data_IF_598660014902
#
_entry.id   IF_598660014902
#
_cell.length_a   1.000
_cell.length_b   1.000
_cell.length_c   1.000
_cell.angle_alpha   90.00
_cell.angle_beta   90.00
_cell.angle_gamma   90.00
#
_symmetry.space_group_name_H-M   'P 1'
#
loop_
_entity.id
_entity.type
_entity.pdbx_description
1 polymer ?
#
# COMPACT_ATOMS: atom_id res chain seq x y z
N UNK A 1 -3.49 -42.69 -2.98
CA UNK A 1 -2.37 -41.88 -2.40
C UNK A 1 -2.11 -40.67 -3.62
N UNK A 2 -2.86 -39.63 -3.28
CA UNK A 2 -2.54 -38.40 -4.06
C UNK A 2 -1.28 -37.61 -3.70
N UNK A 3 -0.38 -37.77 -5.28
CA UNK A 3 0.84 -37.45 -5.28
C UNK A 3 0.54 -35.80 -5.12
N UNK A 4 1.59 -35.83 -3.63
CA UNK A 4 2.29 -34.69 -3.09
C UNK A 4 2.27 -33.36 -4.13
N UNK A 5 2.28 -32.64 -4.75
CA UNK A 5 2.38 -31.40 -5.76
C UNK A 5 3.56 -30.63 -5.35
N UNK A 6 4.67 -30.40 -5.94
CA UNK A 6 5.79 -29.50 -5.55
C UNK A 6 4.91 -28.08 -5.21
N UNK A 7 5.65 -27.27 -5.05
CA UNK A 7 5.43 -26.02 -4.65
C UNK A 7 4.82 -25.27 -5.96
N UNK A 8 6.23 -25.43 -6.64
CA UNK A 8 6.29 -24.84 -8.31
C UNK A 8 4.89 -25.65 -9.56
N UNK A 9 4.52 -26.89 -8.69
CA UNK A 9 3.76 -28.06 -9.73
C UNK A 9 2.23 -27.31 -9.21
N UNK A 10 2.22 -26.57 -7.90
CA UNK A 10 1.02 -26.72 -7.13
C UNK A 10 0.58 -25.24 -8.17
N UNK A 11 1.83 -24.16 -8.26
CA UNK A 11 1.60 -22.91 -8.43
C UNK A 11 1.01 -23.18 -10.22
N UNK A 12 1.61 -23.89 -10.67
CA UNK A 12 1.44 -23.70 -12.32
C UNK A 12 -0.15 -24.14 -12.70
N UNK A 13 -0.43 -25.45 -11.71
CA UNK A 13 -1.13 -26.14 -11.38
C UNK A 13 -2.50 -24.76 -11.30
N UNK A 14 -2.79 -24.18 -10.04
CA UNK A 14 -3.41 -22.98 -10.09
C UNK A 14 -3.63 -21.63 -10.63
N UNK A 15 -2.34 -21.42 -11.45
CA UNK A 15 -2.10 -20.44 -13.04
C UNK A 15 -3.48 -20.49 -13.64
N UNK A 16 -4.24 -21.50 -13.67
CA UNK A 16 -5.03 -21.16 -14.85
C UNK A 16 -7.03 -20.95 -14.40
N UNK A 17 -6.42 -21.01 -12.78
CA UNK A 17 -7.21 -20.65 -11.93
C UNK A 17 -6.79 -19.28 -11.41
N UNK A 18 -5.87 -18.17 -12.12
CA UNK A 18 -5.51 -16.91 -11.71
C UNK A 18 -6.14 -16.15 -13.00
N UNK A 19 -7.28 -15.52 -12.94
CA UNK A 19 -8.30 -14.87 -13.80
C UNK A 19 -8.45 -13.67 -13.30
N UNK A 20 -8.89 -12.58 -14.41
CA UNK A 20 -9.11 -11.29 -13.85
C UNK A 20 -10.68 -11.62 -13.21
N UNK A 21 -11.04 -10.94 -11.86
CA UNK A 21 -11.79 -10.86 -11.18
C UNK A 21 -12.94 -9.72 -11.42
N UNK A 22 -14.50 -10.61 -11.40
CA UNK A 22 -15.65 -9.49 -11.19
C UNK A 22 -14.93 -8.24 -9.74
N UNK A 23 -15.70 -7.26 -10.18
CA UNK A 23 -16.24 -6.06 -8.80
C UNK A 23 -17.55 -6.34 -8.27
N UNK A 24 -17.36 -6.84 -7.32
CA UNK A 24 -18.78 -6.64 -6.78
C UNK A 24 -18.80 -5.83 -5.43
N UNK A 25 -20.28 -4.99 -5.72
CA UNK A 25 -20.46 -3.47 -4.96
C UNK A 25 -20.62 -4.36 -3.06
N UNK A 26 -19.86 -3.98 -2.09
CA UNK A 26 -20.16 -4.30 -1.05
C UNK A 26 -20.50 -3.04 -0.48
N UNK A 27 -21.58 -2.41 -0.04
CA UNK A 27 -22.05 -1.58 0.67
C UNK A 27 -21.43 -0.09 -0.35
N UNK A 28 -21.64 -0.45 -1.76
CA UNK A 28 -21.41 0.40 -2.37
C UNK A 28 -20.23 0.73 -2.96
N UNK A 29 -19.45 0.44 -2.38
CA UNK A 29 -17.81 -0.17 -2.68
C UNK A 29 -17.66 -1.32 -3.29
N UNK A 30 -17.10 -1.03 -4.64
CA UNK A 30 -16.46 -2.27 -5.35
C UNK A 30 -15.65 -2.80 -5.05
N UNK A 31 -15.54 -4.20 -4.45
CA UNK A 31 -14.23 -4.84 -3.90
C UNK A 31 -14.26 -6.24 -4.94
N UNK A 32 -12.62 -6.85 -5.29
CA UNK A 32 -12.53 -8.38 -5.61
C UNK A 32 -13.13 -9.20 -5.07
N UNK A 33 -13.80 -10.34 -6.15
CA UNK A 33 -14.87 -11.02 -5.57
C UNK A 33 -14.70 -12.20 -4.58
N UNK A 34 -13.51 -12.23 -4.42
CA UNK A 34 -12.77 -13.27 -3.53
C UNK A 34 -12.50 -12.24 -2.10
N UNK A 35 -12.75 -10.81 -1.94
CA UNK A 35 -13.21 -10.28 -1.10
C UNK A 35 -14.51 -9.96 -0.28
N UNK A 36 -15.44 -9.79 -1.75
CA UNK A 36 -16.48 -9.44 -1.14
C UNK A 36 -17.27 -10.48 -0.64
N UNK A 37 -16.94 -12.05 -1.17
CA UNK A 37 -17.61 -13.28 -0.81
C UNK A 37 -17.14 -13.53 0.76
N UNK A 38 -15.72 -12.92 1.19
CA UNK A 38 -15.66 -13.32 2.50
C UNK A 38 -15.85 -12.19 3.53
N UNK A 39 -16.63 -10.91 2.95
CA UNK A 39 -16.50 -9.98 3.46
C UNK A 39 -17.32 -10.35 4.88
N UNK A 40 -18.30 -10.98 5.38
CA UNK A 40 -18.80 -11.37 6.62
C UNK A 40 -17.61 -11.90 8.05
N UNK A 41 -16.78 -12.39 6.78
CA UNK A 41 -15.29 -12.77 7.84
C UNK A 41 -14.84 -11.98 8.16
N UNK A 42 -14.08 -10.54 6.92
CA UNK A 42 -13.02 -9.47 7.00
C UNK A 42 -13.96 -8.53 8.24
N UNK A 43 -15.24 -8.72 8.34
CA UNK A 43 -16.30 -7.66 9.14
C UNK A 43 -16.46 -7.88 10.79
N UNK A 44 -15.95 -9.05 10.74
CA UNK A 44 -15.93 -10.39 12.20
C UNK A 44 -14.73 -9.69 12.93
N UNK A 45 -13.46 -9.41 11.71
CA UNK A 45 -12.32 -8.88 12.97
C UNK A 45 -12.51 -7.87 13.97
N UNK A 46 -11.49 -8.42 14.94
CA UNK A 46 -11.69 -7.59 16.55
C UNK A 46 -10.44 -7.12 16.57
N UNK A 47 -10.18 -6.01 16.12
CA UNK A 47 -8.43 -5.75 16.80
C UNK A 47 -8.09 -5.41 18.42
N UNK A 48 -6.88 -5.60 18.15
CA UNK A 48 -6.73 -5.18 19.39
C UNK A 48 -6.31 -4.30 19.87
N UNK A 49 -6.18 -3.92 21.12
CA UNK A 49 -5.90 -2.08 21.25
C UNK A 49 -4.84 -2.15 21.10
N UNK A 50 -3.65 -2.59 20.83
CA UNK A 50 -2.26 -2.44 20.56
C UNK A 50 -1.98 -2.63 18.79
N UNK A 51 -3.09 -3.48 18.39
CA UNK A 51 -2.93 -2.98 16.79
C UNK A 51 -2.74 -1.81 15.95
N UNK A 52 -1.64 -1.31 15.22
CA UNK A 52 -1.31 -0.46 14.40
C UNK A 52 -2.14 -0.65 12.81
N UNK A 53 -2.79 0.17 12.64
CA UNK A 53 -3.47 0.20 11.20
C UNK A 53 -2.65 0.90 10.09
N UNK A 54 -2.25 0.36 8.88
CA UNK A 54 -1.98 0.92 7.95
C UNK A 54 -2.72 1.62 6.95
N UNK A 55 -3.20 2.58 6.55
CA UNK A 55 -4.69 2.36 5.71
C UNK A 55 -4.00 3.68 4.70
N UNK A 56 -4.40 2.89 3.08
CA UNK A 56 -4.05 3.45 2.29
C UNK A 56 -4.91 3.26 1.17
N UNK A 57 -5.47 4.43 -0.06
CA UNK A 57 -5.89 4.13 -1.36
C UNK A 57 -4.59 3.05 -2.30
N UNK A 58 -5.34 2.32 -2.89
CA UNK A 58 -4.02 1.41 -3.84
C UNK A 58 -2.66 2.22 -4.32
N UNK A 59 -1.70 2.19 -4.08
CA UNK A 59 -0.78 2.77 -5.08
C UNK A 59 -0.13 3.91 -3.83
N UNK A 60 -0.53 4.61 -3.14
CA UNK A 60 -0.40 5.53 -2.31
C UNK A 60 0.95 5.43 -1.46
N UNK A 61 1.97 4.72 -1.91
CA UNK A 61 3.35 3.65 -0.55
C UNK A 61 2.76 3.31 0.67
N UNK A 62 1.73 2.12 0.67
CA UNK A 62 1.69 1.36 1.29
C UNK A 62 3.16 0.31 1.90
N UNK A 63 3.56 -0.04 0.79
CA UNK A 63 4.88 -1.06 1.18
C UNK A 63 5.88 0.16 2.17
N UNK A 64 6.09 1.21 1.62
CA UNK A 64 7.19 2.38 1.76
C UNK A 64 6.89 2.72 3.26
N UNK A 65 5.64 2.96 3.78
CA UNK A 65 4.87 2.90 5.23
C UNK A 65 5.38 1.68 6.22
N UNK A 66 4.73 0.71 5.48
CA UNK A 66 5.15 -0.80 6.11
C UNK A 66 6.49 -0.73 6.33
N UNK A 67 7.70 -0.85 5.67
CA UNK A 67 8.92 -0.87 5.86
C UNK A 67 9.34 0.30 6.82
N UNK A 68 8.91 1.21 6.59
CA UNK A 68 9.46 2.13 8.36
C UNK A 68 8.69 2.16 9.28
N UNK A 69 7.41 1.48 9.57
CA UNK A 69 7.25 1.24 10.67
C UNK A 69 7.53 0.03 10.99
N UNK A 70 8.01 -1.21 10.19
CA UNK A 70 8.56 -2.28 10.67
C UNK A 70 9.91 -2.09 11.41
N UNK A 71 10.94 -1.40 10.57
CA UNK A 71 12.19 -0.81 11.02
C UNK A 71 12.18 -0.01 12.64
N UNK A 72 10.85 0.95 12.55
CA UNK A 72 11.06 1.68 13.60
C UNK A 72 10.63 1.02 14.74
N UNK A 73 9.49 -0.13 14.83
CA UNK A 73 9.33 -1.03 15.96
C UNK A 73 10.51 -2.23 16.13
N UNK A 74 11.21 -1.78 15.16
CA UNK A 74 12.86 -3.29 15.31
C UNK A 74 14.00 -2.79 15.48
N UNK A 75 13.84 -1.01 15.99
CA UNK A 75 15.37 -0.41 16.28
C UNK A 75 15.88 -0.15 15.11
N UNK A 76 15.79 0.13 13.53
CA UNK A 76 16.31 -0.28 13.01
C UNK A 76 17.57 -1.43 12.78
N UNK A 77 16.68 -2.81 13.36
CA UNK A 77 17.53 -4.09 13.06
C UNK A 77 16.69 -4.79 11.95
N UNK A 78 17.45 -4.35 10.63
CA UNK A 78 17.42 -4.98 8.92
C UNK A 78 17.06 -6.21 8.85
N UNK A 79 17.79 -6.54 10.11
CA UNK A 79 17.83 -8.76 9.47
C UNK A 79 16.36 -9.14 10.40
N UNK A 80 15.99 -8.44 11.80
CA UNK A 80 14.69 -8.20 11.91
C UNK A 80 13.40 -8.36 11.05
N UNK A 81 14.07 -7.26 10.27
CA UNK A 81 12.80 -6.70 9.11
C UNK A 81 13.07 -7.59 7.84
N UNK A 82 14.03 -8.32 7.70
CA UNK A 82 14.18 -9.47 6.37
C UNK A 82 13.81 -11.02 6.47
N UNK A 83 12.97 -10.87 8.46
CA UNK A 83 12.31 -12.14 8.75
C UNK A 83 10.91 -13.11 7.95
N UNK A 84 10.43 -12.14 6.95
CA UNK A 84 9.61 -12.30 6.00
C UNK A 84 9.63 -11.19 4.90
N UNK A 85 8.68 -11.92 3.97
CA UNK A 85 7.98 -10.52 2.81
C UNK A 85 7.08 -9.92 3.43
N UNK A 86 6.98 -8.48 3.55
CA UNK A 86 6.34 -7.86 4.01
C UNK A 86 4.84 -8.16 4.02
N UNK A 87 4.16 -8.40 3.21
CA UNK A 87 3.09 -8.94 3.17
C UNK A 87 2.47 -9.96 4.24
N UNK A 88 3.83 -10.62 4.71
CA UNK A 88 3.13 -11.81 5.83
C UNK A 88 3.63 -10.95 7.17
N UNK A 89 4.74 -10.09 7.09
CA UNK A 89 4.80 -9.25 8.30
C UNK A 89 4.25 -8.23 8.69
N UNK A 90 2.73 -7.73 7.77
CA UNK A 90 2.40 -6.50 7.46
C UNK A 90 0.44 -7.67 6.97
N UNK A 91 0.37 -7.75 7.61
CA UNK A 91 -0.87 -8.83 6.53
C UNK A 91 -2.13 -7.68 6.24
N UNK A 92 -2.10 -8.08 5.01
CA UNK A 92 -3.47 -7.53 4.71
C UNK A 92 -4.79 -8.27 5.19
N UNK A 93 -5.50 -7.09 6.05
CA UNK A 93 -7.17 -7.83 6.47
C UNK A 93 -7.84 -8.12 5.75
N UNK A 94 -7.85 -7.73 4.56
CA UNK A 94 -9.34 -8.08 3.29
C UNK A 94 -8.39 -9.33 2.31
N UNK A 95 -7.14 -9.38 2.50
CA UNK A 95 -6.89 -10.34 0.70
C UNK A 95 -6.39 -11.64 1.35
N UNK A 96 -7.34 -12.89 1.31
CA UNK A 96 -7.28 -14.03 1.71
C UNK A 96 -7.18 -15.11 0.64
N UNK A 97 -6.33 -14.86 -0.74
CA UNK A 97 -6.15 -16.07 -1.61
C UNK A 97 -5.50 -15.41 -2.62
N UNK A 98 -4.87 -16.25 -3.91
CA UNK A 98 -3.57 -15.32 -4.75
C UNK A 98 -4.69 -14.73 -5.57
N UNK A 99 -4.44 -13.04 -6.21
CA UNK A 99 -4.43 -12.00 -6.91
C UNK A 99 -4.29 -12.61 -8.54
N UNK A 100 -5.13 -12.04 -9.30
CA UNK A 100 -4.35 -10.48 -9.60
C UNK A 100 -5.70 -9.51 -8.92
N UNK A 101 -5.04 -8.36 -8.93
CA UNK A 101 -5.56 -7.16 -8.11
C UNK A 101 -5.76 -6.14 -8.98
N UNK A 102 -7.29 -5.72 -9.83
CA UNK A 102 -7.46 -4.56 -10.34
C UNK A 102 -7.23 -3.37 -10.41
N UNK A 103 -6.91 -2.87 -11.18
CA UNK A 103 -6.28 -0.99 -11.21
C UNK A 103 -7.46 -0.12 -10.27
N UNK A 104 -8.74 -0.71 -10.12
CA UNK A 104 -9.58 0.05 -9.86
C UNK A 104 -10.88 -0.09 -8.47
N UNK A 105 -9.89 -0.87 -7.87
CA UNK A 105 -10.61 -1.65 -6.25
C UNK A 105 -10.44 -0.61 -5.48
N UNK A 106 -11.54 -1.01 -4.17
CA UNK A 106 -11.82 -0.06 -3.22
C UNK A 106 -12.56 0.92 -3.06
N UNK A 107 -13.38 1.22 -4.85
CA UNK A 107 -14.06 2.48 -5.04
C UNK A 107 -13.60 3.74 -5.19
N UNK A 108 -14.18 4.79 -4.80
CA UNK A 108 -13.60 6.49 -5.33
C UNK A 108 -12.37 6.57 -4.50
N UNK A 109 -11.27 7.16 -5.16
CA UNK A 109 -9.87 7.59 -4.48
C UNK A 109 -10.58 9.25 -3.59
N UNK A 110 -11.30 9.93 -4.48
CA UNK A 110 -11.50 11.13 -3.98
C UNK A 110 -12.73 10.49 -1.98
N UNK A 111 -13.70 9.49 -1.88
CA UNK A 111 -14.33 9.78 -1.01
C UNK A 111 -13.15 9.07 -0.07
N UNK A 112 -12.10 8.22 -0.52
CA UNK A 112 -11.26 7.22 0.55
C UNK A 112 -10.55 8.24 1.24
N UNK A 113 -10.02 9.06 0.55
CA UNK A 113 -9.10 10.39 1.42
C UNK A 113 -9.82 11.29 1.96
N UNK A 114 -11.05 12.07 1.23
CA UNK A 114 -11.99 12.47 2.16
C UNK A 114 -12.08 12.05 3.77
N UNK A 115 -12.77 10.84 3.30
CA UNK A 115 -13.77 10.06 4.78
C UNK A 115 -12.04 10.26 5.58
N UNK A 116 -10.94 9.49 5.29
CA UNK A 116 -10.01 9.75 6.58
C UNK A 116 -9.43 11.01 6.96
N UNK A 117 -9.99 12.12 5.84
CA UNK A 117 -9.15 13.36 6.52
C UNK A 117 -10.43 13.93 7.22
N UNK A 118 -11.59 13.96 7.31
CA UNK A 118 -12.35 14.14 7.79
C UNK A 118 -12.30 14.00 9.03
N UNK A 119 -11.84 12.55 9.79
CA UNK A 119 -11.98 11.85 11.19
C UNK A 119 -10.62 11.55 11.77
N UNK A 120 -9.55 12.60 11.06
CA UNK A 120 -8.07 12.76 11.41
C UNK A 120 -7.72 13.25 12.63
N UNK A 121 -9.01 14.12 13.18
CA UNK A 121 -8.54 15.23 14.10
C UNK A 121 -9.93 14.39 15.34
N UNK A 122 -10.92 13.81 15.12
CA UNK A 122 -11.47 12.85 16.16
C UNK A 122 -11.15 11.33 16.23
N UNK A 123 -10.01 11.34 15.68
CA UNK A 123 -9.56 9.43 15.56
C UNK A 123 -7.88 9.60 15.80
N UNK A 124 -7.71 8.45 16.98
CA UNK A 124 -5.77 8.73 16.76
C UNK A 124 -5.40 8.11 15.46
N UNK A 125 -5.25 8.98 14.33
CA UNK A 125 -4.94 8.70 13.07
C UNK A 125 -3.42 10.07 12.37
N UNK A 126 -2.42 9.60 12.22
CA UNK A 126 -1.68 10.05 11.59
C UNK A 126 -1.46 9.91 9.98
N UNK A 127 -2.00 11.56 9.53
CA UNK A 127 -2.31 11.72 8.31
C UNK A 127 -1.04 11.79 7.63
N UNK A 128 -0.55 11.19 6.35
CA UNK A 128 0.37 11.47 5.59
C UNK A 128 0.50 11.94 4.07
N UNK A 129 1.53 12.06 3.36
CA UNK A 129 1.29 12.51 1.97
C UNK A 129 2.53 11.97 1.79
N UNK A 130 2.00 11.14 0.45
CA UNK A 130 3.57 10.69 -0.03
C UNK A 130 4.49 11.43 -0.60
N UNK A 131 4.03 12.89 -0.91
CA UNK A 131 5.08 13.80 -1.32
C UNK A 131 6.05 14.35 -0.29
N UNK A 132 5.51 14.20 0.80
CA UNK A 132 6.05 14.63 1.86
C UNK A 132 7.18 13.81 2.29
N UNK A 133 6.65 12.20 2.10
CA UNK A 133 7.90 11.60 2.43
C UNK A 133 8.62 11.35 1.51
N UNK A 134 8.91 11.92 -0.18
CA UNK A 134 9.77 12.14 -0.85
C UNK A 134 10.04 13.73 -0.81
N UNK A 135 9.70 14.47 -0.26
CA UNK A 135 10.40 15.95 -0.23
C UNK A 135 10.97 15.42 1.09
N UNK A 136 11.00 15.25 2.28
CA UNK A 136 12.06 14.59 2.98
C UNK A 136 11.37 13.66 3.66
N UNK A 137 12.05 12.68 3.85
CA UNK A 137 11.68 11.22 4.26
C UNK A 137 12.20 11.09 5.51
N UNK A 138 13.58 11.89 6.21
CA UNK A 138 13.82 12.26 7.43
C UNK A 138 12.19 12.54 8.79
N UNK A 139 12.21 13.67 7.77
CA UNK A 139 11.23 14.55 8.94
C UNK A 139 9.77 13.50 8.85
N UNK A 140 9.23 12.98 7.35
CA UNK A 140 8.31 12.19 8.28
C UNK A 140 8.72 10.58 8.67
N UNK A 141 9.83 10.19 8.79
CA UNK A 141 10.56 9.06 9.99
C UNK A 141 9.58 9.74 11.09
N UNK A 142 10.81 11.00 11.56
CA UNK A 142 10.62 11.41 12.59
C UNK A 142 8.98 11.63 13.20
N UNK A 143 8.11 11.86 11.92
CA UNK A 143 6.66 11.97 12.34
C UNK A 143 6.11 10.65 13.06
N UNK A 144 6.28 9.56 12.31
CA UNK A 144 5.91 8.32 12.37
C UNK A 144 6.27 7.65 13.58
N UNK A 145 7.87 7.99 13.95
CA UNK A 145 8.42 7.90 15.18
C UNK A 145 7.69 8.30 16.48
N UNK A 146 7.21 9.32 16.80
CA UNK A 146 6.69 10.12 17.39
C UNK A 146 4.88 9.49 17.30
N UNK A 147 4.18 9.27 16.51
CA UNK A 147 3.05 8.96 16.78
C UNK A 147 3.18 7.34 17.18
N UNK A 148 3.68 6.88 16.85
CA UNK A 148 4.29 5.35 17.37
C UNK A 148 4.70 5.28 18.87
N UNK A 149 5.15 6.59 19.42
CA UNK A 149 5.47 6.62 20.79
C UNK A 149 6.86 5.75 21.05
N UNK A 150 7.85 5.52 19.81
CA UNK A 150 9.20 5.10 20.38
C UNK A 150 10.09 6.05 19.95
N UNK A 151 11.37 5.44 20.69
CA UNK A 151 12.16 6.51 20.69
C UNK A 151 13.84 5.78 20.03
N UNK A 152 14.35 6.02 19.14
CA UNK A 152 15.78 5.48 18.59
C UNK A 152 16.53 6.71 18.36
N UNK A 153 17.58 5.84 18.23
CA UNK A 153 18.97 7.25 17.86
C UNK A 153 18.92 7.76 16.68
N UNK A 154 19.71 9.30 15.99
CA UNK A 154 19.81 10.01 15.48
C UNK A 154 20.32 8.78 14.09
N UNK A 155 21.29 8.16 14.51
CA UNK A 155 21.54 7.27 13.85
C UNK A 155 20.80 6.40 12.84
N UNK A 156 19.95 5.96 14.00
CA UNK A 156 18.95 4.71 13.58
C UNK A 156 17.72 5.39 12.85
N UNK A 157 17.49 6.33 13.09
CA UNK A 157 16.48 7.18 12.02
C UNK A 157 17.65 7.64 10.70
N UNK A 158 18.62 7.92 10.33
CA UNK A 158 19.60 7.67 8.83
C UNK A 158 19.49 6.29 8.38
N UNK A 159 19.39 5.59 9.31
CA UNK A 159 19.51 4.17 9.14
C UNK A 159 18.62 3.79 8.31
N UNK A 160 17.23 4.21 8.84
CA UNK A 160 15.99 3.95 8.52
C UNK A 160 16.00 4.80 7.36
N UNK A 161 15.53 5.86 6.81
CA UNK A 161 15.75 6.94 5.82
C UNK A 161 16.72 6.19 4.56
N UNK A 162 17.74 5.70 4.89
CA UNK A 162 18.68 4.97 3.70
C UNK A 162 17.85 3.63 3.20
N UNK A 163 17.88 2.89 4.74
CA UNK A 163 17.02 1.03 4.33
C UNK A 163 15.62 1.35 3.14
N UNK A 164 14.83 2.60 3.64
CA UNK A 164 13.34 2.69 2.99
C UNK A 164 13.78 3.62 1.72
N UNK A 165 14.91 4.33 1.32
CA UNK A 165 15.32 4.41 0.14
C UNK A 165 14.37 3.65 -1.13
N UNK A 166 14.51 4.17 -2.28
CA UNK A 166 13.30 3.71 -3.83
C UNK A 166 14.20 2.49 -3.79
N UNK A 167 15.66 2.71 -3.95
CA UNK A 167 16.55 2.22 -4.80
C UNK A 167 16.71 0.65 -3.95
N UNK A 168 16.89 0.81 -2.42
CA UNK A 168 16.99 -0.05 -1.99
C UNK A 168 15.70 -1.00 -1.42
N UNK A 169 15.00 -0.53 -1.42
CA UNK A 169 13.88 -1.09 -1.44
C UNK A 169 13.50 -2.01 -2.59
N UNK A 170 13.95 -1.71 -3.54
CA UNK A 170 13.47 -2.23 -4.77
C UNK A 170 14.62 -3.37 -5.33
N UNK A 171 15.72 -3.30 -4.33
CA UNK A 171 16.81 -4.78 -4.82
C UNK A 171 16.40 -5.07 -3.00
N UNK A 172 15.23 -5.31 -2.69
CA UNK A 172 15.01 -5.74 -0.90
C UNK A 172 14.04 -6.73 -1.42
N UNK A 173 14.49 -8.28 -1.93
CA UNK A 173 13.21 -9.41 -2.27
C UNK A 173 12.17 -9.46 -0.89
N UNK A 174 12.88 -8.94 -0.23
CA UNK A 174 11.42 -8.83 0.94
C UNK A 174 10.88 -7.40 1.30
N UNK A 175 10.72 -6.82 0.08
CA UNK A 175 9.76 -5.47 0.11
C UNK A 175 9.99 -5.44 -1.46
N UNK A 176 10.37 -5.81 -2.44
CA UNK A 176 10.06 -5.54 -3.76
C UNK A 176 8.82 -6.47 -4.17
N UNK A 177 8.43 -7.88 -3.74
CA UNK A 177 7.26 -8.26 -4.24
C UNK A 177 7.73 -9.36 -5.54
N UNK A 178 8.77 -9.63 -5.50
CA UNK A 178 9.47 -10.43 -6.14
C UNK A 178 9.18 -11.65 -5.72
N UNK A 179 9.45 -12.44 -4.81
CA UNK A 179 9.13 -13.49 -4.11
C UNK A 179 7.64 -14.26 -4.81
N UNK A 180 6.84 -13.36 -4.92
CA UNK A 180 5.50 -13.44 -5.24
C UNK A 180 5.25 -14.65 -6.98
N UNK A 181 4.65 -15.48 -7.39
CA UNK A 181 4.77 -16.49 -8.34
C UNK A 181 4.39 -15.35 -9.62
N UNK A 182 4.98 -15.54 -10.81
CA UNK A 182 4.85 -14.70 -11.97
C UNK A 182 3.29 -15.00 -12.41
N UNK A 183 2.37 -15.76 -12.21
CA UNK A 183 0.93 -15.81 -12.75
C UNK A 183 0.24 -14.89 -11.92
N UNK A 184 0.45 -14.56 -10.16
CA UNK A 184 0.05 -13.70 -9.92
C UNK A 184 0.85 -12.19 -10.13
N UNK A 185 1.86 -11.95 -9.82
CA UNK A 185 2.80 -10.30 -10.30
C UNK A 185 3.47 -11.01 -11.36
N UNK A 186 3.63 -10.60 -12.40
CA UNK A 186 4.06 -10.66 -13.77
C UNK A 186 5.32 -9.26 -14.19
N UNK A 187 6.27 -8.99 -12.73
CA UNK A 187 7.14 -8.22 -13.15
C UNK A 187 7.86 -8.17 -14.19
N UNK A 188 7.62 -9.03 -15.55
CA UNK A 188 8.25 -8.31 -16.84
C UNK A 188 7.26 -7.75 -17.35
N UNK A 189 6.20 -7.41 -17.05
CA UNK A 189 5.59 -6.25 -17.94
C UNK A 189 5.52 -5.21 -17.22
N UNK A 190 5.68 -5.02 -15.86
CA UNK A 190 6.23 -4.01 -14.79
C UNK A 190 6.50 -4.15 -13.80
N UNK A 191 7.18 -3.81 -12.94
CA UNK A 191 7.64 -3.99 -11.68
C UNK A 191 7.45 -3.29 -10.92
N UNK A 192 6.98 -4.26 -9.77
CA UNK A 192 6.03 -3.66 -8.48
C UNK A 192 6.87 -2.15 -7.68
N UNK A 193 8.05 -2.23 -7.81
CA UNK A 193 8.85 -0.78 -7.46
C UNK A 193 9.19 -0.58 -8.91
N UNK A 194 8.09 0.63 -9.41
CA UNK A 194 8.54 1.14 -10.49
C UNK A 194 9.29 2.47 -11.22
N UNK A 195 8.80 3.40 -10.53
CA UNK A 195 9.78 4.34 -10.30
C UNK A 195 9.69 5.42 -9.26
N UNK A 196 9.13 4.96 -8.08
CA UNK A 196 8.94 5.66 -6.74
C UNK A 196 9.02 7.54 -7.01
N UNK A 197 8.91 8.32 -7.72
CA UNK A 197 8.70 9.67 -7.76
C UNK A 197 7.21 10.32 -8.08
N UNK A 198 7.19 11.30 -7.72
CA UNK A 198 6.05 12.47 -8.00
C UNK A 198 6.24 12.99 -9.19
N UNK A 199 4.63 12.96 -9.90
CA UNK A 199 4.85 13.93 -10.73
C UNK A 199 5.07 12.85 -12.54
N UNK A 200 5.53 11.94 -11.93
CA UNK A 200 5.47 10.63 -13.24
C UNK A 200 4.27 10.46 -14.04
N UNK A 201 2.78 11.46 -13.51
CA UNK A 201 1.82 11.54 -14.15
C UNK A 201 1.84 12.40 -15.70
N UNK A 202 2.87 13.48 -15.38
CA UNK A 202 3.18 14.53 -16.65
C UNK A 202 3.28 13.51 -18.13
N UNK A 203 3.82 12.44 -17.69
CA UNK A 203 4.41 11.48 -18.78
C UNK A 203 3.31 10.38 -19.63
N UNK A 204 2.27 10.93 -18.92
CA UNK A 204 0.54 9.81 -19.37
C UNK A 204 -0.48 10.72 -19.67
N UNK A 205 -0.43 11.84 -19.23
CA UNK A 205 -1.69 12.51 -19.08
C UNK A 205 -1.61 13.69 -20.64
N UNK A 206 -2.10 13.17 -21.56
CA UNK A 206 -2.45 14.57 -22.51
C UNK A 206 -3.15 15.54 -21.56
N UNK A 207 -2.86 16.87 -22.40
CA UNK A 207 -3.21 18.11 -22.24
C UNK A 207 -5.05 18.08 -21.84
N UNK A 208 -6.13 17.18 -23.23
CA UNK A 208 -7.34 16.96 -22.79
C UNK A 208 -7.40 16.06 -21.57
N UNK A 209 -7.00 15.15 -21.21
CA UNK A 209 -7.55 14.05 -19.94
C UNK A 209 -6.83 14.89 -18.68
N UNK A 210 -5.95 15.77 -18.75
CA UNK A 210 -5.32 16.80 -17.95
C UNK A 210 -6.83 18.18 -17.61
N UNK A 211 -6.94 18.58 -18.35
CA UNK A 211 -8.36 19.30 -18.17
C UNK A 211 -9.27 18.39 -17.83
N UNK A 212 -9.62 17.75 -18.37
CA UNK A 212 -11.11 16.60 -18.13
C UNK A 212 -11.04 16.59 -16.42
N UNK A 213 -9.73 15.85 -15.95
CA UNK A 213 -9.63 15.46 -14.70
C UNK A 213 -9.29 16.29 -13.94
N UNK A 214 -8.89 17.91 -14.01
CA UNK A 214 -8.71 18.52 -13.19
C UNK A 214 -10.26 19.73 -13.47
N UNK A 215 -10.81 19.87 -13.95
CA UNK A 215 -12.19 20.01 -13.85
C UNK A 215 -13.45 18.91 -13.08
N UNK A 216 -13.01 17.89 -13.08
CA UNK A 216 -13.66 17.02 -12.18
C UNK A 216 -13.03 17.05 -10.69
N UNK A 217 -11.96 16.96 -10.62
CA UNK A 217 -11.48 17.30 -9.69
C UNK A 217 -11.62 18.30 -8.13
N UNK A 218 -11.39 19.68 -9.11
CA UNK A 218 -12.11 20.68 -8.35
C UNK A 218 -13.74 20.63 -7.97
N UNK A 219 -14.50 19.85 -8.57
CA UNK A 219 -15.97 19.73 -8.14
C UNK A 219 -15.88 18.57 -6.86
N UNK A 220 -15.07 17.69 -7.45
CA UNK A 220 -15.17 16.30 -6.44
C UNK A 220 -14.42 17.04 -4.99
N UNK A 221 -13.60 18.02 -4.94
CA UNK A 221 -12.52 18.15 -4.07
C UNK A 221 -12.94 19.79 -3.13
N UNK A 222 -14.17 20.31 -3.93
CA UNK A 222 -14.41 21.67 -3.40
C UNK A 222 -15.11 21.79 -1.84
N UNK A 223 -15.19 20.35 -1.11
CA UNK A 223 -15.71 20.55 0.04
C UNK A 223 -14.78 20.02 0.77
N UNK A 224 -13.43 20.25 0.92
CA UNK A 224 -12.39 20.14 1.61
C UNK A 224 -11.15 20.26 1.12
N UNK A 225 -10.49 20.55 2.09
CA UNK A 225 -8.98 21.66 2.59
C UNK A 225 -7.61 20.83 1.93
N UNK A 226 -7.90 19.56 1.54
CA UNK A 226 -6.67 18.39 1.77
C UNK A 226 -5.26 19.16 1.11
N UNK A 227 -4.31 19.32 1.45
CA UNK A 227 -3.76 20.75 0.65
C UNK A 227 -2.36 19.32 -0.26
N UNK A 228 -2.91 18.51 -0.82
CA UNK A 228 -1.84 17.52 -1.52
C UNK A 228 -1.42 18.46 -2.82
N UNK A 229 0.12 18.35 -2.72
CA UNK A 229 0.85 19.09 -3.62
C UNK A 229 1.30 18.30 -5.04
N UNK A 230 1.24 18.88 -6.02
CA UNK A 230 1.55 18.97 -7.84
C UNK A 230 0.49 17.41 -8.25
N UNK A 231 -1.20 18.36 -7.29
CA UNK A 231 -1.98 17.73 -8.16
C UNK A 231 -1.74 18.01 -9.57
N UNK A 232 -2.43 17.94 -10.23
CA UNK A 232 -2.67 18.21 -12.04
C UNK A 232 -2.62 19.62 -11.78
#
# INVERSE_FOLDING_TARGET
MSEELSYSDSIKKASALLTRFPLIPVRGVPLMSHIAENFDSIWAFRPDPSDLLIATYPKAGTTWTQEIVDLLLHNGDADACKRAPTPVRSPFLEIYGPPPIPSVSWGSWYDHVKGYWREKDNKNILYLFYEDMKENPRREVERIMRYLDVSVSDEVISKIVELTSFEKMKDNPMANYSCIPAPVFDHSKSSFMRKGKVGDWKNHFTPQQQKMFEDDYKEQMKDVDIPFRNLI
#
